data_IF_008176762388
#
_entry.id   IF_008176762388
#
_cell.length_a   1.000
_cell.length_b   1.000
_cell.length_c   1.000
_cell.angle_alpha   90.00
_cell.angle_beta   90.00
_cell.angle_gamma   90.00
#
_symmetry.space_group_name_H-M   'P 1'
#
loop_
_entity.id
_entity.type
_entity.pdbx_description
1 polymer ?
#
# COMPACT_ATOMS: atom_id res chain seq x y z
N UNK A 1 0.00 19.20 -5.97
CA UNK A 1 -0.08 17.96 -5.67
C UNK A 1 1.50 17.78 -5.11
N UNK A 2 1.94 16.90 -4.51
CA UNK A 2 3.27 16.70 -4.13
C UNK A 2 4.20 15.43 -4.15
N UNK A 3 5.27 15.41 -4.47
CA UNK A 3 6.04 14.33 -4.81
C UNK A 3 6.13 12.58 -3.69
N UNK A 4 5.42 13.00 -3.50
CA UNK A 4 5.15 11.83 -1.75
C UNK A 4 4.22 10.78 -2.35
N UNK A 5 5.28 9.74 -2.60
CA UNK A 5 4.62 7.90 -3.44
C UNK A 5 4.65 7.08 -2.31
N UNK A 6 4.31 5.97 -2.27
CA UNK A 6 4.17 4.95 -1.77
C UNK A 6 4.51 3.37 -2.86
N UNK A 7 5.76 3.21 -2.36
CA UNK A 7 5.76 2.42 -3.46
C UNK A 7 5.96 0.68 -2.96
N UNK A 8 6.25 -0.20 -3.45
CA UNK A 8 5.92 -1.88 -2.86
C UNK A 8 6.88 -2.45 -3.82
N UNK A 9 7.74 -3.47 -3.50
CA UNK A 9 8.65 -4.31 -3.87
C UNK A 9 8.48 -5.71 -3.65
N UNK A 10 7.64 -6.42 -4.68
CA UNK A 10 7.34 -7.52 -4.00
C UNK A 10 8.04 -8.70 -4.96
N UNK A 11 8.95 -9.32 -4.28
CA UNK A 11 9.53 -10.78 -5.33
C UNK A 11 10.11 -11.80 -4.44
N UNK A 12 10.51 -12.85 -5.09
CA UNK A 12 10.57 -13.97 -3.95
C UNK A 12 12.07 -13.71 -3.15
N UNK A 13 12.19 -14.63 -2.27
CA UNK A 13 13.20 -14.77 -1.17
C UNK A 13 14.28 -15.08 -2.02
N UNK A 14 15.81 -14.41 -2.20
CA UNK A 14 17.01 -14.32 -2.82
C UNK A 14 16.68 -13.37 -4.05
N UNK A 15 15.35 -12.71 -4.40
CA UNK A 15 15.44 -12.43 -5.44
C UNK A 15 16.45 -10.72 -5.24
N UNK A 16 16.90 -10.50 -4.26
CA UNK A 16 18.18 -8.96 -4.04
C UNK A 16 16.76 -7.97 -3.58
N UNK A 17 15.78 -8.50 -3.16
CA UNK A 17 14.99 -6.67 -2.41
C UNK A 17 15.50 -6.10 -1.49
N UNK A 18 16.37 -6.72 -0.45
CA UNK A 18 17.25 -6.02 0.73
C UNK A 18 18.17 -5.22 -0.50
N UNK A 19 18.47 -5.75 -1.02
CA UNK A 19 19.79 -4.77 -1.87
C UNK A 19 19.50 -3.22 -2.13
N UNK A 20 18.12 -3.24 -3.08
CA UNK A 20 17.39 -1.98 -3.15
C UNK A 20 17.14 -1.39 -2.21
N UNK A 21 16.66 -1.57 -0.75
CA UNK A 21 16.71 -0.66 0.26
C UNK A 21 18.52 -0.10 0.67
N UNK A 22 19.15 -1.05 0.80
CA UNK A 22 20.55 -0.66 0.94
C UNK A 22 21.63 0.25 0.13
N UNK A 23 21.03 -0.16 -1.14
CA UNK A 23 21.57 1.19 -2.55
C UNK A 23 21.08 2.26 -2.02
N UNK A 24 19.43 2.42 -1.73
CA UNK A 24 19.01 3.99 -0.97
C UNK A 24 19.43 4.21 0.09
N UNK A 25 19.96 3.74 1.35
CA UNK A 25 20.32 3.79 2.55
C UNK A 25 21.75 4.68 2.37
N UNK A 26 22.42 3.72 1.29
CA UNK A 26 23.86 4.54 0.69
C UNK A 26 24.40 5.61 -0.03
N UNK A 27 23.44 5.64 -1.03
CA UNK A 27 23.15 6.77 -1.53
C UNK A 27 22.88 8.26 -0.58
N UNK A 28 22.02 7.98 0.07
CA UNK A 28 21.69 8.98 0.96
C UNK A 28 22.63 9.15 2.33
N UNK A 29 23.47 8.27 2.83
CA UNK A 29 24.64 8.14 3.30
C UNK A 29 26.06 9.09 2.93
N UNK A 30 26.32 8.53 1.64
CA UNK A 30 27.15 9.46 0.94
C UNK A 30 26.64 10.98 0.44
N UNK A 31 25.50 10.92 0.26
CA UNK A 31 25.13 12.34 -0.15
C UNK A 31 25.00 13.17 1.40
N UNK A 32 25.15 12.84 2.65
CA UNK A 32 25.02 13.17 3.66
C UNK A 32 23.73 13.82 3.78
N UNK A 33 22.11 12.95 3.51
CA UNK A 33 21.30 13.18 3.78
C UNK A 33 20.22 12.27 4.48
N UNK A 34 20.76 11.38 5.14
CA UNK A 34 20.52 10.20 5.79
C UNK A 34 19.44 10.95 7.01
N UNK A 35 19.13 12.23 7.33
CA UNK A 35 18.10 12.25 7.91
C UNK A 35 17.13 12.71 7.64
N UNK A 36 16.53 12.29 5.96
CA UNK A 36 15.80 12.04 5.06
C UNK A 36 14.50 10.32 5.13
N UNK A 37 15.89 9.91 6.22
CA UNK A 37 15.11 8.30 6.33
C UNK A 37 14.41 8.38 7.66
N UNK A 38 13.49 7.74 7.44
CA UNK A 38 12.59 7.16 8.86
C UNK A 38 13.26 5.90 9.45
N UNK A 39 12.98 5.90 10.20
CA UNK A 39 12.44 4.75 11.56
C UNK A 39 12.70 3.54 10.44
N UNK A 40 13.82 1.72 11.04
CA UNK A 40 13.20 1.03 9.70
C UNK A 40 12.25 0.30 9.76
N UNK A 41 11.26 1.04 11.47
CA UNK A 41 9.99 0.00 11.82
C UNK A 41 8.77 1.32 12.11
N UNK A 42 7.97 1.09 12.02
CA UNK A 42 6.84 1.97 12.40
C UNK A 42 6.34 1.51 13.20
N UNK A 43 6.34 1.83 14.80
CA UNK A 43 5.97 1.56 15.98
C UNK A 43 4.40 1.80 16.05
N UNK A 44 3.70 3.34 15.94
CA UNK A 44 2.58 3.28 15.79
C UNK A 44 2.14 4.86 14.89
N UNK A 45 0.93 5.42 14.95
CA UNK A 45 0.50 6.42 14.18
C UNK A 45 1.22 7.98 14.71
N UNK A 46 1.34 7.88 15.70
CA UNK A 46 2.41 9.03 16.25
C UNK A 46 3.28 8.84 16.12
N UNK A 47 3.96 7.96 15.78
CA UNK A 47 5.55 8.11 15.68
C UNK A 47 5.89 8.41 14.23
N UNK A 48 5.12 8.31 13.66
CA UNK A 48 5.16 8.94 11.95
C UNK A 48 4.77 10.23 12.11
N UNK A 49 3.76 10.82 13.03
CA UNK A 49 3.50 12.54 13.73
C UNK A 49 4.11 13.20 13.90
N UNK A 50 5.15 12.43 14.79
CA UNK A 50 6.27 13.05 15.73
C UNK A 50 7.40 13.18 14.36
N UNK A 51 8.01 12.21 13.72
CA UNK A 51 8.80 12.51 12.73
C UNK A 51 8.59 13.24 11.87
N UNK A 52 7.22 13.32 11.40
CA UNK A 52 7.26 14.48 10.38
C UNK A 52 6.61 15.73 10.93
N UNK A 53 6.25 16.13 12.32
CA UNK A 53 6.47 17.62 12.50
C UNK A 53 8.27 17.96 13.00
N UNK A 54 9.18 16.95 12.52
CA UNK A 54 10.51 17.55 13.06
C UNK A 54 11.05 17.31 11.26
N UNK A 55 11.17 16.99 10.55
CA UNK A 55 10.95 16.61 9.02
C UNK A 55 9.97 16.18 8.22
N UNK A 56 9.31 16.86 7.58
CA UNK A 56 8.48 16.83 6.97
C UNK A 56 8.27 16.25 5.88
N UNK A 57 9.79 15.90 5.05
CA UNK A 57 10.13 14.83 3.98
C UNK A 57 10.96 13.59 4.60
N UNK A 58 10.11 13.07 4.68
CA UNK A 58 10.65 11.33 5.33
C UNK A 58 9.91 10.24 4.42
N UNK A 59 11.03 9.30 4.16
CA UNK A 59 11.03 8.38 3.21
C UNK A 59 11.11 7.11 4.47
N UNK A 60 10.35 6.34 4.51
CA UNK A 60 10.17 5.40 5.25
C UNK A 60 10.49 3.66 4.53
N UNK A 61 11.36 3.58 4.78
CA UNK A 61 12.43 1.97 3.97
C UNK A 61 12.13 0.77 5.35
N UNK A 62 10.48 0.19 4.58
CA UNK A 62 10.31 -0.62 5.17
C UNK A 62 10.24 -2.27 4.53
N UNK A 63 11.02 -2.80 5.76
CA UNK A 63 11.28 -4.57 6.03
C UNK A 63 10.10 -5.23 5.74
N UNK A 64 9.54 -6.39 5.37
CA UNK A 64 8.93 -7.00 5.24
C UNK A 64 7.64 -6.45 5.49
N UNK A 65 7.28 -5.45 4.97
CA UNK A 65 5.69 -4.94 4.35
C UNK A 65 4.47 -5.80 4.34
N UNK A 66 4.68 -6.87 4.32
CA UNK A 66 3.63 -7.65 4.39
C UNK A 66 3.34 -7.93 5.99
N UNK A 67 3.53 -8.18 7.05
CA UNK A 67 3.96 -8.11 8.46
C UNK A 67 3.03 -6.68 8.81
N UNK A 68 3.18 -5.91 8.77
CA UNK A 68 2.89 -4.69 9.23
C UNK A 68 1.22 -4.28 8.67
N UNK A 69 0.95 -5.02 6.99
CA UNK A 69 -0.73 -5.18 6.50
C UNK A 69 -0.99 -6.68 6.89
N UNK A 70 -0.71 -7.45 7.53
CA UNK A 70 -1.03 -8.79 8.18
C UNK A 70 -1.52 -8.52 9.72
N UNK A 71 -0.64 -7.62 10.38
CA UNK A 71 -1.04 -6.95 11.38
C UNK A 71 -2.34 -6.12 11.77
N UNK A 72 -2.05 -4.97 10.69
CA UNK A 72 -3.84 -4.78 10.78
C UNK A 72 -4.82 -5.55 10.30
N UNK A 73 -4.67 -5.73 9.56
CA UNK A 73 -5.86 -7.09 9.05
C UNK A 73 -6.25 -8.37 10.30
N UNK A 74 -4.82 -8.70 11.23
CA UNK A 74 -5.71 -9.26 12.39
C UNK A 74 -6.10 -8.48 13.42
N UNK A 75 -5.79 -7.25 13.63
CA UNK A 75 -6.36 -6.62 14.43
C UNK A 75 -6.20 -6.68 15.92
N UNK A 76 -5.11 -7.49 15.31
CA UNK A 76 -4.77 -7.49 17.54
C UNK A 76 -4.09 -6.71 17.89
N UNK A 77 -3.53 -5.95 16.74
CA UNK A 77 -2.55 -5.17 17.32
C UNK A 77 -3.17 -3.50 16.84
N UNK A 78 -3.68 -2.55 18.24
CA UNK A 78 -4.45 -1.52 17.53
C UNK A 78 -3.68 0.11 17.26
N UNK A 79 -2.46 -0.43 17.13
CA UNK A 79 -1.60 0.96 16.81
C UNK A 79 -1.32 0.56 15.26
N UNK A 80 -0.99 -0.75 14.74
CA UNK A 80 -1.11 -1.14 13.38
C UNK A 80 -2.26 -0.65 12.65
N UNK A 81 -3.49 -1.03 13.34
CA UNK A 81 -5.05 -0.50 12.48
C UNK A 81 -5.02 0.99 12.27
N UNK A 82 -4.63 2.20 13.06
CA UNK A 82 -4.38 3.41 12.65
C UNK A 82 -3.50 4.17 12.09
N UNK A 83 -2.05 3.35 10.90
CA UNK A 83 -0.69 3.74 10.23
C UNK A 83 -1.65 4.04 9.08
N UNK A 84 -2.40 2.40 8.62
CA UNK A 84 -3.04 2.91 7.15
C UNK A 84 -3.89 3.84 6.71
N UNK A 85 -5.07 4.32 8.26
CA UNK A 85 -5.99 5.23 7.67
C UNK A 85 -5.08 6.70 7.80
N UNK A 86 -4.22 6.62 9.08
CA UNK A 86 -3.13 7.53 8.74
C UNK A 86 -2.39 8.13 7.71
N UNK A 87 -1.93 7.02 6.39
CA UNK A 87 -1.08 6.84 5.56
C UNK A 87 -2.02 7.69 4.44
N UNK A 88 -3.20 7.00 4.64
CA UNK A 88 -3.90 7.63 3.44
C UNK A 88 -4.41 9.13 3.19
N UNK A 89 -4.38 9.56 4.77
CA UNK A 89 -4.54 11.34 4.66
C UNK A 89 -3.22 11.62 4.15
N UNK A 90 -2.41 11.09 5.10
CA UNK A 90 -0.99 12.12 4.52
C UNK A 90 -0.56 12.09 3.09
N UNK A 91 -1.24 10.70 2.43
CA UNK A 91 -1.44 10.90 1.05
C UNK A 91 -1.62 11.66 -0.03
N UNK A 92 -3.11 12.31 0.89
CA UNK A 92 -4.05 13.11 0.45
C UNK A 92 -4.05 14.67 0.84
N UNK A 93 -3.55 14.63 2.28
CA UNK A 93 -2.84 16.35 2.75
C UNK A 93 -1.54 16.61 2.29
N UNK A 94 -0.74 16.14 1.66
CA UNK A 94 0.98 17.04 1.41
C UNK A 94 1.01 18.02 0.85
N UNK A 95 -0.02 18.69 -0.01
CA UNK A 95 -0.58 19.94 -0.07
C UNK A 95 -1.31 20.88 0.88
N UNK A 96 -1.61 20.33 2.18
CA UNK A 96 -2.48 20.87 2.63
C UNK A 96 -2.07 21.16 4.57
N UNK A 97 -2.45 21.41 5.25
CA UNK A 97 -1.89 21.36 6.46
C UNK A 97 -3.34 20.33 7.03
N UNK A 98 -2.39 18.96 7.93
CA UNK A 98 -2.83 18.39 8.49
C UNK A 98 -2.76 18.56 9.83
N UNK A 99 -3.86 18.95 10.71
CA UNK A 99 -4.07 18.85 12.05
C UNK A 99 -4.57 17.66 12.60
N UNK A 100 -3.35 16.77 13.83
CA UNK A 100 -3.41 15.68 14.45
C UNK A 100 -4.74 15.76 15.00
N UNK A 101 -5.25 14.90 15.73
CA UNK A 101 -6.51 14.32 16.59
C UNK A 101 -5.67 14.90 18.25
N UNK A 102 -6.66 16.20 18.51
CA UNK A 102 -6.23 16.28 20.07
C UNK A 102 -6.20 15.40 21.05
N UNK A 103 -4.95 15.17 21.39
CA UNK A 103 -4.13 14.32 22.11
C UNK A 103 -4.52 15.32 23.61
N UNK A 104 -4.69 14.55 25.00
CA UNK A 104 -4.60 14.73 26.08
C UNK A 104 -3.33 15.19 26.85
N UNK A 105 -2.34 15.44 25.58
CA UNK A 105 -0.88 15.57 26.13
C UNK A 105 -0.44 16.47 25.40
N UNK A 106 -0.13 17.63 25.90
CA UNK A 106 -0.34 19.45 25.13
C UNK A 106 0.53 19.31 24.30
N UNK A 107 1.96 18.49 23.98
CA UNK A 107 3.04 18.67 23.26
C UNK A 107 3.11 18.20 21.72
N UNK A 108 1.91 17.43 21.11
CA UNK A 108 1.90 17.11 20.32
C UNK A 108 0.71 17.63 18.99
N UNK A 109 -0.04 18.40 19.97
CA UNK A 109 -0.86 19.30 18.90
C UNK A 109 -0.39 20.29 17.87
N UNK A 110 0.62 19.78 17.09
CA UNK A 110 1.27 20.03 15.76
C UNK A 110 0.88 20.02 14.25
N UNK A 111 0.34 21.05 14.38
CA UNK A 111 0.00 21.08 12.98
C UNK A 111 0.78 21.18 11.61
N UNK A 112 0.49 19.61 11.08
CA UNK A 112 1.96 19.12 9.67
C UNK A 112 1.19 20.28 9.00
N UNK A 113 2.60 20.95 8.46
CA UNK A 113 2.33 21.64 7.52
C UNK A 113 2.95 21.15 5.72
N UNK A 114 2.19 20.42 4.77
CA UNK A 114 2.56 19.82 3.94
C UNK A 114 3.72 18.93 3.98
N UNK A 115 3.39 17.97 4.66
CA UNK A 115 4.14 16.42 4.89
C UNK A 115 4.37 15.94 3.74
N UNK A 116 5.27 15.15 3.40
CA UNK A 116 5.84 14.47 2.16
C UNK A 116 6.36 13.33 2.90
N UNK A 117 5.51 12.35 3.15
CA UNK A 117 5.95 11.27 3.56
C UNK A 117 5.91 10.19 2.54
N UNK A 118 6.86 9.66 1.95
CA UNK A 118 6.86 8.33 0.79
C UNK A 118 7.62 7.13 1.59
N UNK A 119 7.08 6.19 0.84
CA UNK A 119 7.59 5.00 1.54
C UNK A 119 7.76 3.62 0.33
N UNK A 120 8.87 2.94 0.92
CA UNK A 120 9.84 2.08 -0.08
C UNK A 120 9.45 0.80 0.78
N UNK A 121 8.47 0.26 0.78
CA UNK A 121 8.08 -1.76 1.75
C UNK A 121 8.84 -2.37 0.16
N UNK A 122 9.18 -3.49 0.87
CA UNK A 122 9.57 -4.68 0.45
C UNK A 122 8.58 -5.53 1.06
N UNK A 123 8.50 -6.93 0.20
CA UNK A 123 7.87 -7.99 0.68
C UNK A 123 8.19 -9.53 0.07
N UNK A 124 7.70 -10.67 0.37
CA UNK A 124 7.33 -11.74 -0.45
C UNK A 124 6.11 -11.88 -1.31
N UNK A 125 5.60 -12.48 -2.14
CA UNK A 125 4.41 -12.84 -3.14
C UNK A 125 3.40 -12.98 -2.05
N UNK A 126 3.86 -13.83 -0.96
CA UNK A 126 2.97 -15.14 -0.61
C UNK A 126 2.44 -14.18 0.65
N UNK A 127 3.06 -14.09 1.19
CA UNK A 127 3.44 -12.49 2.55
C UNK A 127 2.37 -11.42 2.52
N UNK A 128 2.70 -10.74 1.36
CA UNK A 128 1.68 -9.45 0.68
C UNK A 128 0.65 -9.89 0.53
N UNK A 129 0.14 -10.98 0.11
CA UNK A 129 -0.91 -11.61 -0.33
C UNK A 129 -1.66 -11.72 1.01
N UNK A 130 -1.28 -12.36 1.43
CA UNK A 130 -1.78 -12.85 3.11
C UNK A 130 -2.01 -11.83 3.91
N UNK A 131 -1.31 -10.83 3.94
CA UNK A 131 -1.54 -9.24 4.38
C UNK A 131 -3.16 -8.57 3.78
N UNK A 132 -3.02 -8.79 2.43
CA UNK A 132 -4.26 -8.19 1.89
C UNK A 132 -5.62 -8.81 2.24
N UNK A 133 -6.63 -7.83 2.57
CA UNK A 133 -7.81 -8.27 2.37
C UNK A 133 -8.94 -7.51 1.26
N UNK A 134 -9.99 -8.26 1.09
CA UNK A 134 -10.93 -7.80 -0.15
C UNK A 134 -11.06 -5.79 0.91
N UNK A 135 -11.14 -5.63 2.36
CA UNK A 135 -11.65 -4.52 2.82
C UNK A 135 -10.33 -3.09 2.54
N UNK A 136 -9.20 -4.05 2.56
CA UNK A 136 -7.97 -3.37 1.90
C UNK A 136 -8.09 -2.57 0.36
N UNK A 137 -8.36 -3.93 -0.66
CA UNK A 137 -8.94 -2.89 -1.74
C UNK A 137 -10.04 -1.75 -1.72
N UNK A 138 -10.92 -2.03 -0.83
CA UNK A 138 -12.00 -1.06 -0.57
C UNK A 138 -11.77 0.37 -0.45
N UNK A 139 -10.58 0.19 0.57
CA UNK A 139 -10.68 1.38 1.40
C UNK A 139 -9.40 2.20 0.65
N UNK A 140 -9.22 1.93 -0.35
CA UNK A 140 -8.25 2.91 -1.30
C UNK A 140 -7.08 3.20 -0.82
N UNK A 141 -6.54 2.30 0.37
CA UNK A 141 -5.19 2.14 0.18
C UNK A 141 -3.99 1.60 -0.88
N UNK A 142 -4.40 0.65 -1.34
CA UNK A 142 -3.91 -0.10 -2.63
C UNK A 142 -4.17 0.50 -3.71
N UNK A 143 -4.77 1.54 -4.21
CA UNK A 143 -5.07 2.54 -5.11
C UNK A 143 -3.86 3.30 -4.90
N UNK A 144 -3.55 3.97 -3.73
CA UNK A 144 -2.75 4.73 -3.56
C UNK A 144 -1.02 3.80 -3.89
N UNK A 145 -1.05 3.16 -3.91
CA UNK A 145 0.44 2.10 -3.92
C UNK A 145 0.99 1.82 -5.28
N UNK A 146 2.35 2.08 -5.44
CA UNK A 146 2.69 1.41 -6.94
C UNK A 146 3.72 0.23 -6.64
N UNK A 147 3.13 -0.79 -6.89
CA UNK A 147 3.62 -2.41 -6.73
C UNK A 147 4.56 -2.60 -7.63
N UNK A 148 5.67 -2.56 -7.48
CA UNK A 148 7.07 -3.26 -8.29
C UNK A 148 6.85 -4.87 -8.08
N UNK A 149 6.59 -5.60 -9.21
CA UNK A 149 7.02 -7.02 -9.03
C UNK A 149 8.00 -7.88 -10.10
N UNK A 150 8.78 -8.61 -9.55
CA UNK A 150 9.39 -10.13 -10.25
C UNK A 150 9.38 -11.02 -9.94
N UNK A 151 9.02 -11.46 -10.74
CA UNK A 151 9.46 -13.30 -10.20
C UNK A 151 10.57 -14.04 -10.58
N UNK A 152 11.42 -13.11 -11.03
CA UNK A 152 13.02 -13.57 -11.87
C UNK A 152 13.71 -13.12 -10.60
N UNK A 153 14.38 -14.41 -10.19
CA UNK A 153 15.67 -14.43 -9.26
C UNK A 153 17.23 -14.56 -9.43
N UNK A 154 17.64 -13.08 -9.59
CA UNK A 154 19.11 -12.99 -10.59
C UNK A 154 20.37 -14.39 -9.80
N UNK A 155 21.73 -14.63 -10.65
CA UNK A 155 21.97 -15.85 -10.32
C UNK A 155 22.78 -14.83 -9.23
N UNK A 156 23.81 -16.20 -8.27
CA UNK A 156 24.39 -15.60 -7.37
C UNK A 156 25.32 -15.84 -8.01
N UNK A 157 26.13 -14.06 -7.68
CA UNK A 157 27.84 -14.11 -8.00
C UNK A 157 28.45 -14.26 -6.85
N UNK A 158 29.52 -14.94 -7.16
CA UNK A 158 30.55 -15.60 -6.05
C UNK A 158 31.44 -14.27 -5.41
N UNK A 159 31.64 -13.08 -6.71
CA UNK A 159 32.63 -12.38 -6.63
C UNK A 159 32.04 -10.99 -6.74
N UNK A 160 31.17 -10.85 -5.84
CA UNK A 160 30.39 -9.51 -5.58
C UNK A 160 31.16 -8.92 -4.58
N UNK A 161 31.86 -7.45 -4.97
CA UNK A 161 31.95 -6.29 -4.40
C UNK A 161 31.01 -5.51 -4.31
N UNK A 162 30.76 -4.71 -3.57
CA UNK A 162 29.91 -4.13 -3.20
C UNK A 162 30.00 -2.57 -3.69
N UNK A 163 28.97 -2.04 -4.91
CA UNK A 163 30.03 -0.83 -5.56
C UNK A 163 29.93 0.59 -4.90
N UNK A 164 30.56 1.45 -5.12
CA UNK A 164 29.99 2.80 -4.40
C UNK A 164 28.95 3.08 -5.55
N UNK A 165 27.74 3.85 -4.71
CA UNK A 165 26.46 4.81 -5.76
C UNK A 165 27.20 5.66 -6.58
N UNK A 166 27.25 5.72 -7.99
CA UNK A 166 27.42 6.81 -9.06
C UNK A 166 27.81 8.38 -8.30
N UNK A 167 29.13 8.80 -8.66
CA UNK A 167 29.12 10.08 -8.15
C UNK A 167 28.06 10.99 -8.16
N UNK A 168 27.54 11.26 -9.73
CA UNK A 168 26.91 11.87 -10.43
C UNK A 168 25.00 11.86 -9.53
N UNK A 169 24.86 10.89 -8.72
CA UNK A 169 23.78 10.32 -8.35
C UNK A 169 23.98 10.57 -6.68
N UNK A 170 25.09 10.75 -6.36
CA UNK A 170 25.16 11.82 -4.87
C UNK A 170 25.48 12.95 -4.66
N UNK A 171 25.91 13.81 -6.44
CA UNK A 171 25.42 15.13 -6.60
C UNK A 171 24.31 15.45 -6.58
N UNK A 172 23.65 14.57 -7.60
CA UNK A 172 22.30 15.38 -7.48
C UNK A 172 20.83 15.12 -6.58
N UNK A 173 21.85 14.02 -5.64
CA UNK A 173 20.66 13.99 -4.62
C UNK A 173 21.05 14.84 -3.55
N UNK A 174 22.57 15.58 -3.52
CA UNK A 174 22.40 16.68 -2.59
C UNK A 174 22.14 18.27 -3.23
N UNK A 175 22.26 17.96 -3.92
CA UNK A 175 21.64 19.50 -5.33
C UNK A 175 20.20 19.58 -4.61
N UNK A 176 19.27 18.71 -4.86
CA UNK A 176 18.13 18.68 -4.63
C UNK A 176 17.69 18.71 -3.21
N UNK A 177 18.71 18.22 -2.24
CA UNK A 177 17.95 17.88 -0.72
C UNK A 177 18.60 20.04 -0.72
N UNK A 178 19.67 20.54 -0.63
CA UNK A 178 20.24 21.87 -0.72
C UNK A 178 19.49 23.02 -1.43
N UNK A 179 18.83 22.76 -2.11
CA UNK A 179 18.02 23.73 -3.10
C UNK A 179 17.16 24.60 -2.41
N UNK A 180 17.28 25.86 -2.36
CA UNK A 180 16.53 26.78 -1.83
C UNK A 180 15.77 27.48 -3.37
N UNK A 181 14.35 27.21 -2.44
CA UNK A 181 13.41 28.23 -3.73
C UNK A 181 13.12 29.08 -2.80
N UNK A 182 13.76 30.22 -3.76
CA UNK A 182 13.75 32.07 -3.67
C UNK A 182 12.47 32.37 -3.73
N UNK A 183 11.35 33.33 -3.54
CA UNK A 183 10.53 34.43 -3.13
C UNK A 183 10.98 34.98 -4.53
N UNK A 184 10.14 35.09 -5.43
CA UNK A 184 9.61 36.22 -6.60
C UNK A 184 10.05 37.56 -5.90
N UNK A 185 9.30 36.90 -4.66
CA UNK A 185 9.13 38.79 -4.14
C UNK A 185 9.88 39.50 -3.31
N UNK A 186 11.36 39.09 -3.22
CA UNK A 186 12.00 39.40 -1.79
C UNK A 186 12.23 40.69 -2.07
N UNK A 187 11.72 41.69 -0.93
CA UNK A 187 11.79 42.83 -0.50
C UNK A 187 11.94 43.09 1.35
N UNK A 188 12.52 41.45 1.53
CA UNK A 188 13.30 41.91 2.55
C UNK A 188 11.50 41.86 4.17
N UNK A 189 10.34 41.31 3.80
CA UNK A 189 9.43 41.65 4.70
C UNK A 189 9.20 40.28 5.54
N UNK A 190 9.55 40.17 6.61
CA UNK A 190 9.57 39.27 7.82
C UNK A 190 7.64 38.48 7.68
N UNK A 191 6.72 39.91 7.51
CA UNK A 191 5.51 39.65 7.63
C UNK A 191 5.04 39.12 6.28
N UNK A 192 5.78 37.90 5.15
CA UNK A 192 4.92 37.48 4.44
C UNK A 192 5.26 35.99 4.80
N UNK A 193 6.34 35.79 5.96
CA UNK A 193 6.28 34.49 6.44
C UNK A 193 5.11 33.93 7.79
N UNK A 194 4.35 35.11 7.74
CA UNK A 194 3.54 35.12 9.15
C UNK A 194 1.87 35.86 8.43
N UNK A 195 0.99 34.85 8.29
CA UNK A 195 -0.49 35.42 8.07
C UNK A 195 -0.83 35.67 9.53
N UNK A 196 -0.72 37.02 9.75
CA UNK A 196 -1.37 37.48 11.28
C UNK A 196 -2.86 37.54 10.99
N UNK A 197 -3.65 36.43 11.45
CA UNK A 197 -4.67 37.35 11.84
C UNK A 197 -5.39 37.16 12.78
N UNK A 198 -5.56 38.69 13.61
CA UNK A 198 -5.56 39.43 14.68
C UNK A 198 -4.09 38.78 15.73
N UNK A 199 -4.87 37.92 17.22
CA UNK A 199 -3.50 37.21 17.74
C UNK A 199 -3.22 36.13 17.27
N UNK A 200 -3.87 35.49 16.38
CA UNK A 200 -3.23 34.18 15.54
C UNK A 200 -2.18 34.37 14.95
N UNK A 201 -0.75 33.58 14.76
CA UNK A 201 0.30 33.53 14.26
C UNK A 201 0.51 32.43 12.97
N UNK A 202 -0.55 32.33 11.96
CA UNK A 202 -0.65 31.27 10.79
C UNK A 202 1.01 30.64 10.63
N UNK A 203 1.22 29.51 10.64
CA UNK A 203 2.71 29.42 10.03
C UNK A 203 2.17 29.32 8.51
N UNK A 204 3.04 29.80 7.75
CA UNK A 204 3.16 30.00 6.06
C UNK A 204 3.96 28.37 6.03
N UNK A 205 3.12 27.86 5.34
CA UNK A 205 3.62 26.78 4.40
C UNK A 205 5.19 27.17 3.31
N UNK A 206 6.02 25.98 3.18
CA UNK A 206 7.29 26.57 2.31
C UNK A 206 7.25 26.49 1.11
N UNK A 207 7.58 27.82 0.69
CA UNK A 207 7.87 28.14 -0.84
C UNK A 207 8.14 26.84 -1.81
N UNK A 208 7.30 26.65 -2.85
CA UNK A 208 6.91 26.03 -3.57
C UNK A 208 7.10 25.74 -5.02
N UNK A 209 8.48 25.03 -5.75
CA UNK A 209 8.91 24.95 -7.01
C UNK A 209 7.50 24.61 -7.78
N UNK A 210 6.98 25.31 -8.42
CA UNK A 210 5.57 24.80 -9.42
C UNK A 210 5.93 23.96 -10.55
N UNK A 211 5.97 23.61 -11.26
CA UNK A 211 6.17 22.54 -12.34
C UNK A 211 5.39 22.33 -13.03
N UNK A 212 4.99 23.33 -14.56
CA UNK A 212 4.00 23.57 -14.96
C UNK A 212 3.36 22.17 -15.80
N UNK A 213 2.77 22.14 -16.50
CA UNK A 213 1.96 20.81 -17.28
C UNK A 213 1.91 21.41 -18.72
N UNK A 214 2.02 21.02 -19.85
CA UNK A 214 1.36 21.49 -21.30
C UNK A 214 -0.07 20.97 -21.37
N UNK A 215 -0.50 21.58 -22.02
CA UNK A 215 -1.90 21.35 -22.94
C UNK A 215 -2.37 20.00 -23.11
N UNK A 216 -0.87 19.36 -23.81
CA UNK A 216 -0.75 17.85 -24.50
C UNK A 216 -0.79 17.23 -23.03
N UNK A 217 -0.54 16.98 -22.34
CA UNK A 217 0.23 16.34 -20.98
C UNK A 217 -0.44 15.83 -20.43
N UNK A 218 -1.90 17.39 -19.95
CA UNK A 218 -2.82 17.34 -19.67
C UNK A 218 -4.38 16.82 -20.11
N UNK A 219 -3.98 16.69 -21.62
CA UNK A 219 -4.86 15.91 -22.50
C UNK A 219 -4.45 14.18 -22.26
N UNK A 220 -3.30 13.96 -21.73
CA UNK A 220 -2.73 12.37 -21.79
C UNK A 220 -3.54 12.38 -20.35
N UNK A 221 -3.56 12.66 -19.36
CA UNK A 221 -3.57 13.04 -18.14
C UNK A 221 -5.05 12.33 -17.94
N UNK A 222 -6.12 13.48 -18.68
CA UNK A 222 -7.28 12.90 -19.10
C UNK A 222 -8.00 11.92 -19.83
N UNK A 223 -7.30 11.40 -20.58
CA UNK A 223 -7.79 10.16 -21.24
C UNK A 223 -7.36 9.06 -20.64
N UNK A 224 -6.65 9.01 -19.35
CA UNK A 224 -5.94 7.87 -18.50
C UNK A 224 -7.47 7.73 -17.21
N UNK A 225 -7.72 9.21 -17.11
CA UNK A 225 -8.73 8.85 -16.25
C UNK A 225 -10.41 8.51 -16.95
N UNK A 226 -10.03 8.73 -17.98
CA UNK A 226 -11.62 8.11 -18.82
C UNK A 226 -11.45 6.83 -18.93
N UNK A 227 -10.41 6.48 -19.12
CA UNK A 227 -9.38 4.92 -19.75
C UNK A 227 -10.39 4.09 -17.95
N UNK A 228 -9.94 4.63 -17.11
CA UNK A 228 -9.93 3.97 -15.65
C UNK A 228 -11.60 3.46 -15.33
N UNK A 229 -12.21 4.85 -15.66
CA UNK A 229 -13.87 4.53 -15.11
C UNK A 229 -14.49 3.67 -16.00
N UNK A 230 -13.55 3.27 -17.36
CA UNK A 230 -14.44 2.14 -18.11
C UNK A 230 -13.82 0.78 -17.89
N UNK A 231 -12.70 0.38 -17.22
CA UNK A 231 -11.79 -0.66 -16.68
C UNK A 231 -12.89 -0.81 -15.65
N UNK A 232 -13.46 0.27 -14.86
CA UNK A 232 -14.34 -0.40 -13.68
C UNK A 232 -15.75 -0.99 -13.64
N UNK A 233 -16.52 -0.74 -15.17
CA UNK A 233 -17.32 -0.86 -15.77
C UNK A 233 -17.34 -2.72 -15.90
N UNK A 234 -16.39 -3.30 -16.60
CA UNK A 234 -16.02 -4.58 -16.57
C UNK A 234 -15.46 -5.06 -15.55
N UNK A 235 -14.81 -4.75 -14.27
CA UNK A 235 -14.66 -5.54 -13.20
C UNK A 235 -14.68 -4.74 -12.30
N UNK A 236 -15.78 -4.36 -11.01
CA UNK A 236 -15.67 -3.80 -10.35
C UNK A 236 -15.05 -3.97 -9.12
N UNK A 237 -14.30 -5.13 -8.91
CA UNK A 237 -13.81 -5.47 -7.83
C UNK A 237 -12.54 -4.62 -8.44
N UNK A 238 -12.04 -4.53 -9.23
CA UNK A 238 -10.68 -4.47 -9.92
C UNK A 238 -10.49 -2.57 -10.03
N UNK A 239 -11.60 -2.64 -10.47
CA UNK A 239 -12.32 -0.91 -10.53
C UNK A 239 -11.40 0.33 -9.83
N UNK A 240 -11.70 -0.54 -8.52
CA UNK A 240 -10.95 0.70 -6.97
C UNK A 240 -9.28 0.57 -7.03
N UNK A 241 -8.81 -0.27 -7.49
CA UNK A 241 -7.86 -0.02 -8.03
C UNK A 241 -6.96 1.06 -8.74
N UNK A 242 -7.77 1.29 -9.44
CA UNK A 242 -7.43 2.25 -10.43
C UNK A 242 -8.13 4.00 -10.21
N UNK A 243 -9.12 4.25 -9.22
CA UNK A 243 -9.31 5.37 -8.94
C UNK A 243 -8.43 6.62 -8.57
N UNK A 244 -6.87 5.42 -8.20
CA UNK A 244 -5.76 6.63 -8.09
C UNK A 244 -4.70 6.84 -9.27
N UNK A 245 -4.71 5.93 -10.17
CA UNK A 245 -4.03 5.84 -11.28
C UNK A 245 -3.19 7.35 -11.92
N UNK A 246 -4.65 8.14 -12.26
CA UNK A 246 -4.23 9.52 -12.58
C UNK A 246 -3.74 10.23 -11.64
N UNK A 247 -3.82 10.27 -10.28
CA UNK A 247 -3.33 11.12 -9.64
C UNK A 247 -1.56 10.48 -9.15
N UNK A 248 -1.19 9.09 -9.29
CA UNK A 248 0.21 8.59 -9.26
C UNK A 248 0.86 8.87 -10.08
N UNK A 249 0.19 8.14 -11.55
CA UNK A 249 0.64 8.95 -12.61
C UNK A 249 1.14 10.66 -13.20
N UNK A 250 0.59 11.72 -12.57
CA UNK A 250 1.09 13.23 -12.53
C UNK A 250 2.41 12.90 -10.95
N UNK A 251 1.92 12.32 -10.20
CA UNK A 251 3.42 12.70 -9.27
C UNK A 251 4.99 11.68 -9.50
N UNK A 252 4.48 10.81 -10.51
CA UNK A 252 6.00 10.36 -11.09
C UNK A 252 6.13 11.30 -12.22
N UNK A 253 5.21 11.65 -13.00
CA UNK A 253 5.22 12.88 -14.31
C UNK A 253 6.33 13.84 -12.99
N UNK A 254 5.69 14.72 -12.13
CA UNK A 254 6.68 15.66 -11.46
C UNK A 254 7.73 15.09 -11.14
N UNK A 255 8.07 13.88 -10.57
CA UNK A 255 9.46 13.16 -10.11
C UNK A 255 9.98 13.46 -11.12
N UNK A 256 9.66 12.60 -12.61
CA UNK A 256 10.63 12.47 -13.99
C UNK A 256 10.93 13.99 -13.75
N UNK A 257 10.15 14.50 -14.33
CA UNK A 257 10.49 16.04 -14.94
C UNK A 257 11.51 16.79 -14.08
N UNK A 258 11.56 16.51 -12.79
CA UNK A 258 12.43 17.17 -11.83
C UNK A 258 13.53 16.19 -11.99
N UNK A 259 13.66 14.80 -12.51
CA UNK A 259 14.58 14.43 -12.62
C UNK A 259 15.29 15.16 -14.59
N UNK A 260 14.83 15.36 -15.00
CA UNK A 260 15.01 15.90 -16.37
C UNK A 260 15.44 17.20 -16.99
N UNK A 261 15.51 18.12 -15.93
CA UNK A 261 15.74 19.74 -15.85
C UNK A 261 15.70 19.97 -13.84
N UNK A 262 16.63 20.35 -13.80
CA UNK A 262 16.52 21.15 -12.71
C UNK A 262 16.33 22.11 -12.69
N UNK A 263 16.88 23.31 -12.90
CA UNK A 263 16.43 24.44 -12.87
C UNK A 263 14.58 24.73 -12.93
N UNK A 264 14.00 24.75 -14.50
CA UNK A 264 12.81 24.50 -15.04
C UNK A 264 12.46 23.42 -15.77
N UNK A 265 12.03 22.46 -14.58
CA UNK A 265 11.13 21.39 -14.78
C UNK A 265 9.61 21.76 -15.53
N UNK A 266 9.58 20.86 -16.30
CA UNK A 266 7.96 20.86 -17.23
C UNK A 266 7.56 19.37 -17.34
N UNK A 267 6.11 18.95 -17.16
CA UNK A 267 5.52 18.07 -17.37
C UNK A 267 4.68 18.73 -18.97
N UNK A 268 5.58 17.85 -20.06
CA UNK A 268 5.20 17.89 -21.44
C UNK A 268 4.74 16.61 -21.55
N UNK A 269 4.39 16.26 -22.70
CA UNK A 269 3.62 15.19 -22.88
C UNK A 269 4.30 14.05 -22.95
N UNK A 270 6.08 13.58 -23.48
CA UNK A 270 6.23 12.21 -23.21
C UNK A 270 6.54 12.10 -21.45
N UNK A 271 6.58 13.03 -20.71
CA UNK A 271 6.66 13.16 -19.46
C UNK A 271 5.53 12.48 -19.01
N UNK A 272 4.33 12.78 -19.63
CA UNK A 272 3.22 12.42 -19.05
C UNK A 272 2.39 10.90 -19.89
N UNK A 273 3.08 10.88 -20.87
CA UNK A 273 2.70 9.41 -22.04
C UNK A 273 4.02 8.22 -20.45
N UNK A 274 5.15 8.65 -20.13
CA UNK A 274 5.91 7.70 -19.84
C UNK A 274 4.95 7.25 -18.47
N UNK A 275 5.00 8.83 -17.59
CA UNK A 275 4.30 8.22 -16.63
C UNK A 275 2.83 7.29 -16.14
N UNK A 276 1.97 8.08 -17.52
CA UNK A 276 0.89 7.03 -17.59
C UNK A 276 1.05 5.49 -17.92
N UNK A 277 2.10 5.50 -19.02
CA UNK A 277 2.05 4.05 -19.14
C UNK A 277 2.92 2.99 -17.75
N UNK A 278 3.48 3.64 -17.09
CA UNK A 278 3.79 2.93 -16.14
C UNK A 278 3.41 2.24 -15.07
N UNK A 279 2.13 3.56 -14.54
CA UNK A 279 1.11 3.12 -13.94
C UNK A 279 -0.06 2.32 -14.07
N UNK A 280 -0.01 2.26 -15.75
CA UNK A 280 -0.93 1.45 -16.12
C UNK A 280 -0.60 0.43 -15.94
N UNK A 281 1.44 -0.12 -16.54
CA UNK A 281 1.58 -1.35 -16.21
C UNK A 281 1.67 -2.21 -15.24
N UNK A 282 1.97 -1.64 -13.84
CA UNK A 282 1.89 -1.87 -12.48
C UNK A 282 0.48 -2.54 -11.89
N UNK A 283 -0.39 -1.74 -12.46
CA UNK A 283 -1.84 -1.40 -11.90
C UNK A 283 -2.18 -3.23 -12.64
N UNK A 284 -1.85 -3.16 -13.96
CA UNK A 284 -2.52 -4.03 -14.68
C UNK A 284 -1.53 -5.50 -14.11
N UNK A 285 -0.27 -5.67 -14.00
CA UNK A 285 0.46 -6.93 -13.43
C UNK A 285 0.39 -6.81 -11.80
N UNK A 286 -0.03 -6.08 -11.05
CA UNK A 286 -0.78 -6.26 -9.71
C UNK A 286 -2.11 -7.01 -10.07
N UNK A 287 -3.06 -6.31 -10.44
CA UNK A 287 -4.71 -7.09 -10.99
C UNK A 287 -4.39 -8.05 -11.09
N UNK A 288 -3.73 -8.67 -12.24
CA UNK A 288 -3.58 -9.87 -12.70
C UNK A 288 -3.01 -10.80 -11.85
N UNK A 289 -2.21 -10.57 -11.31
CA UNK A 289 -1.00 -11.51 -10.33
C UNK A 289 -1.13 -11.84 -8.79
N UNK A 290 -2.07 -10.91 -8.40
CA UNK A 290 -2.40 -10.97 -6.97
C UNK A 290 -4.19 -10.89 -6.91
N UNK A 291 -4.96 -10.39 -7.19
CA UNK A 291 -5.99 -10.57 -7.12
C UNK A 291 -6.60 -11.97 -7.56
N UNK A 292 -6.33 -12.36 -8.33
CA UNK A 292 -6.99 -14.01 -7.94
C UNK A 292 -6.69 -14.65 -7.18
N UNK A 293 -5.42 -14.25 -6.71
CA UNK A 293 -4.63 -15.26 -5.37
C UNK A 293 -5.44 -14.76 -4.07
N UNK A 294 -5.89 -13.30 -4.40
CA UNK A 294 -6.95 -12.90 -3.15
C UNK A 294 -8.42 -13.56 -3.13
N UNK A 295 -8.95 -13.19 -3.94
CA UNK A 295 -10.08 -14.34 -4.43
C UNK A 295 -10.15 -15.78 -4.11
N UNK A 296 -9.43 -16.46 -4.74
CA UNK A 296 -9.03 -17.93 -4.43
C UNK A 296 -8.69 -18.02 -2.69
N UNK A 297 -7.99 -17.29 -2.17
CA UNK A 297 -7.23 -17.23 -0.36
C UNK A 297 -8.73 -17.22 -0.14
N UNK A 298 -9.73 -15.94 0.03
CA UNK A 298 -11.13 -15.87 0.78
C UNK A 298 -11.85 -16.75 0.24
N UNK A 299 -11.91 -17.63 -0.94
CA UNK A 299 -12.75 -18.74 -0.59
C UNK A 299 -11.95 -19.99 -0.20
N UNK A 300 -10.99 -20.10 0.20
CA UNK A 300 -10.44 -21.05 0.92
C UNK A 300 -10.66 -20.49 2.29
N UNK A 301 -10.55 -19.61 2.45
CA UNK A 301 -10.67 -19.57 4.03
C UNK A 301 -12.49 -19.74 4.72
N UNK A 302 -12.87 -19.44 3.91
CA UNK A 302 -14.19 -19.38 4.09
C UNK A 302 -14.85 -20.89 4.58
N UNK A 303 -14.14 -21.54 3.23
CA UNK A 303 -14.49 -23.59 3.58
C UNK A 303 -13.71 -23.92 4.84
N UNK A 304 -12.53 -23.48 5.03
CA UNK A 304 -11.55 -23.61 6.10
C UNK A 304 -12.44 -23.75 7.49
N UNK A 305 -13.34 -22.39 7.49
CA UNK A 305 -13.82 -21.78 8.72
C UNK A 305 -15.30 -22.35 8.57
N UNK A 306 -15.28 -22.87 7.58
CA UNK A 306 -16.71 -24.11 7.81
C UNK A 306 -16.55 -25.30 8.00
N UNK A 307 -15.42 -25.56 7.52
CA UNK A 307 -14.68 -26.93 8.45
C UNK A 307 -14.40 -27.33 9.24
N UNK A 308 -13.41 -25.90 10.33
CA UNK A 308 -13.26 -25.53 11.69
C UNK A 308 -14.96 -25.76 12.70
N UNK A 309 -16.15 -25.30 12.09
CA UNK A 309 -16.97 -25.32 12.66
C UNK A 309 -17.58 -26.55 12.57
N UNK A 310 -17.63 -27.28 11.38
CA UNK A 310 -18.17 -29.10 11.66
C UNK A 310 -17.50 -29.68 12.76
N UNK A 311 -15.96 -29.48 12.45
CA UNK A 311 -14.70 -29.97 13.61
C UNK A 311 -15.52 -29.97 14.97
N UNK A 312 -15.35 -28.22 15.02
CA UNK A 312 -15.89 -28.52 16.78
C UNK A 312 -17.30 -29.25 17.24
N UNK A 313 -17.83 -30.22 16.04
CA UNK A 313 -18.64 -31.01 17.02
C UNK A 313 -18.62 -32.50 16.74
N UNK A 314 -16.96 -32.58 17.01
CA UNK A 314 -16.25 -34.23 17.54
C UNK A 314 -17.29 -35.01 16.35
N UNK A 315 -16.97 -36.34 17.00
CA UNK A 315 -17.81 -37.60 16.76
C UNK A 315 -19.50 -36.93 16.34
N UNK A 316 -19.83 -36.57 17.12
CA UNK A 316 -21.17 -35.89 17.12
C UNK A 316 -22.09 -35.39 15.36
N UNK A 317 -21.22 -34.96 14.91
CA UNK A 317 -21.37 -34.64 13.60
C UNK A 317 -21.59 -32.85 13.55
N UNK A 318 -22.21 -32.70 12.34
CA UNK A 318 -23.46 -31.58 12.29
C UNK A 318 -24.34 -31.89 11.55
N UNK A 319 -25.44 -32.03 11.72
CA UNK A 319 -26.99 -31.59 10.57
C UNK A 319 -26.93 -30.72 9.35
N UNK A 320 -27.47 -30.17 8.36
CA UNK A 320 -27.53 -29.46 7.71
C UNK A 320 -28.06 -28.37 8.08
N UNK A 321 -28.86 -28.44 9.13
CA UNK A 321 -29.54 -27.43 9.89
C UNK A 321 -28.99 -26.46 10.93
N UNK A 322 -27.90 -27.50 11.00
CA UNK A 322 -26.57 -26.51 12.62
C UNK A 322 -26.30 -25.79 11.89
N UNK A 323 -25.47 -26.59 10.52
CA UNK A 323 -24.63 -25.93 9.54
C UNK A 323 -25.46 -24.63 9.11
N UNK A 324 -26.36 -24.73 8.41
CA UNK A 324 -27.42 -23.27 8.25
C UNK A 324 -27.42 -22.08 9.12
N UNK A 325 -27.55 -22.86 10.41
CA UNK A 325 -27.82 -22.05 11.71
C UNK A 325 -26.25 -21.24 12.06
N UNK A 326 -25.43 -22.00 11.85
CA UNK A 326 -23.94 -21.74 12.16
C UNK A 326 -23.15 -21.25 11.07
N UNK A 327 -23.37 -20.78 9.93
CA UNK A 327 -22.81 -20.15 9.44
C UNK A 327 -23.38 -19.25 8.72
N UNK A 328 -24.05 -18.48 8.92
CA UNK A 328 -24.87 -17.36 8.42
C UNK A 328 -24.04 -16.19 7.48
N UNK A 329 -22.50 -16.36 7.24
CA UNK A 329 -22.11 -15.40 6.39
C UNK A 329 -21.84 -16.11 5.34
N UNK A 330 -22.61 -17.04 4.78
CA UNK A 330 -22.74 -17.93 3.36
C UNK A 330 -23.85 -17.86 2.93
N UNK A 331 -24.25 -17.78 1.93
CA UNK A 331 -25.21 -17.79 1.19
C UNK A 331 -25.67 -19.49 1.42
N UNK A 332 -27.34 -19.86 0.83
CA UNK A 332 -27.32 -21.09 0.81
C UNK A 332 -27.14 -21.56 -0.36
N UNK A 333 -26.57 -21.13 -1.46
CA UNK A 333 -25.71 -21.38 -2.48
C UNK A 333 -24.31 -21.99 -2.85
N UNK A 334 -23.62 -21.18 -1.70
CA UNK A 334 -22.25 -20.68 -1.62
C UNK A 334 -22.21 -22.30 -0.64
N UNK A 335 -22.75 -22.39 0.16
CA UNK A 335 -22.76 -23.31 1.24
C UNK A 335 -22.85 -24.48 1.26
N UNK A 336 -23.79 -24.65 0.15
CA UNK A 336 -24.45 -25.75 -0.93
C UNK A 336 -22.68 -26.60 -1.59
N UNK A 337 -22.61 -25.68 -2.38
CA UNK A 337 -21.01 -25.54 -3.07
C UNK A 337 -19.85 -26.18 -1.76
N UNK A 338 -19.53 -25.77 -1.46
CA UNK A 338 -18.50 -25.62 -0.70
C UNK A 338 -18.70 -27.06 0.35
N UNK A 339 -19.78 -27.36 0.77
CA UNK A 339 -20.06 -28.92 1.33
C UNK A 339 -19.69 -29.53 0.41
N UNK A 340 -20.14 -29.62 -0.57
CA UNK A 340 -19.86 -30.55 -1.92
C UNK A 340 -18.44 -31.02 -2.27
N UNK A 341 -17.51 -29.73 -2.49
CA UNK A 341 -16.26 -29.98 -2.72
C UNK A 341 -15.38 -30.14 -1.55
N UNK A 342 -15.73 -29.64 -0.21
CA UNK A 342 -15.08 -30.71 1.21
C UNK A 342 -15.35 -31.60 1.17
N UNK A 343 -16.63 -32.39 0.74
CA UNK A 343 -16.65 -33.93 0.34
C UNK A 343 -15.94 -34.45 -0.79
N UNK A 344 -15.63 -34.19 -1.64
CA UNK A 344 -14.83 -34.32 -3.32
C UNK A 344 -13.44 -34.33 -2.52
N UNK A 345 -13.02 -33.48 -1.90
CA UNK A 345 -11.84 -33.65 -1.49
C UNK A 345 -11.45 -34.43 -0.33
N UNK A 346 -12.29 -34.83 0.21
CA UNK A 346 -12.16 -35.39 1.35
C UNK A 346 -11.84 -34.69 2.55
N UNK A 347 -12.31 -34.09 2.62
CA UNK A 347 -11.64 -33.28 4.00
C UNK A 347 -13.19 -33.26 4.84
N UNK A 348 -14.44 -33.19 4.40
CA UNK A 348 -15.54 -33.82 5.68
C UNK A 348 -15.94 -34.78 4.73
N UNK A 349 -16.91 -35.74 5.45
CA UNK A 349 -17.31 -36.73 5.64
C UNK A 349 -19.35 -36.57 5.74
N UNK A 350 -19.71 -36.90 4.66
CA UNK A 350 -21.15 -36.52 4.72
C UNK A 350 -22.06 -37.98 4.76
N UNK A 351 -22.65 -38.63 5.65
CA UNK A 351 -23.90 -39.96 5.84
C UNK A 351 -24.93 -39.69 6.15
N UNK A 352 -25.68 -40.69 5.89
CA UNK A 352 -26.93 -40.75 6.29
C UNK A 352 -26.92 -41.62 7.76
N UNK A 353 -27.70 -40.69 8.78
CA UNK A 353 -28.18 -41.34 10.25
C UNK A 353 -29.35 -41.23 10.35
N UNK A 354 -30.11 -42.28 10.29
CA UNK A 354 -31.61 -42.22 10.03
C UNK A 354 -32.25 -41.59 8.84
N UNK A 355 -32.96 -40.80 8.85
CA UNK A 355 -33.83 -39.61 8.15
C UNK A 355 -32.52 -38.06 7.82
N UNK A 356 -31.64 -38.39 8.55
CA UNK A 356 -30.93 -36.52 8.24
C UNK A 356 -29.37 -37.22 7.93
N UNK A 357 -28.43 -36.26 6.69
CA UNK A 357 -27.83 -36.33 6.37
C UNK A 357 -26.96 -35.39 7.35
N UNK A 358 -25.95 -36.33 8.32
CA UNK A 358 -24.60 -35.42 9.07
C UNK A 358 -23.75 -35.50 8.36
N UNK A 359 -22.76 -34.18 9.20
CA UNK A 359 -21.07 -33.78 8.18
C UNK A 359 -20.17 -33.90 9.58
N UNK A 360 -19.13 -34.77 9.21
CA UNK A 360 -17.74 -34.81 10.25
C UNK A 360 -16.68 -34.15 9.28
N UNK A 361 -15.63 -34.00 9.76
CA UNK A 361 -14.65 -33.50 9.53
C UNK A 361 -13.69 -35.31 9.39
N UNK A 362 -12.96 -35.63 8.43
CA UNK A 362 -12.57 -36.85 7.79
C UNK A 362 -12.24 -37.75 9.24
N UNK A 363 -11.50 -36.69 10.31
CA UNK A 363 -10.55 -37.46 11.68
C UNK A 363 -11.49 -37.50 12.70
N UNK A 364 -13.17 -37.15 12.41
CA UNK A 364 -14.05 -37.41 13.54
C UNK A 364 -15.29 -38.47 13.04
N UNK A 365 -15.54 -38.77 11.49
CA UNK A 365 -16.32 -39.33 10.62
C UNK A 365 -15.68 -41.13 11.62
N UNK A 366 -17.21 -42.25 11.46
CA UNK A 366 -17.22 -43.05 12.12
C UNK A 366 -16.88 -43.79 11.29
N UNK A 367 -15.83 -44.52 11.40
CA UNK A 367 -15.31 -45.86 10.44
C UNK A 367 -16.84 -46.86 10.20
N UNK A 368 -16.96 -46.94 8.93
CA UNK A 368 -17.91 -47.71 8.46
C UNK A 368 -18.72 -48.66 9.36
N UNK A 369 -20.20 -48.02 9.76
CA UNK A 369 -21.02 -48.90 10.33
C UNK A 369 -21.43 -50.04 9.44
N UNK A 370 -20.93 -51.51 9.60
CA UNK A 370 -21.05 -52.43 9.62
C UNK A 370 -22.76 -52.70 9.68
N UNK A 371 -23.24 -52.90 8.12
CA UNK A 371 -24.56 -53.26 8.20
C UNK A 371 -25.30 -54.46 8.68
#
# INVERSE_FOLDING_TARGET
MRTNIYCMGVADSSAGKAHAQKSIRKLCEFAQISKLIGGDDIASDSAILKRLSRQANTVYLLDEIGHLLSDIKSGNNVYAKKIVPLLIKLYSHAEDKYTAKDLADSELDRELIQPCCCIWGVSEPDRFAAGLSPEELHDGWLSRCLVFRTDTTPDKEEDFTEPKPPMELVEWCRAWFDREIRCPDEDGNLLEWQRVRGWQVDTVGPHQLVVPSTDEATAIFKMLDRSTKNIGIENYDLSRLWKKAEENARRIALIYAASINFDNPVIDAAVADYACRLVVYLLRDFGYATVGQIAGSVLEEKKNRLERYIARSGYGGRIKGQISQGSPWLRMNERAEYLLDLAESGRIIARAVGEKVVYWTAKFAPEELDD
#
